data_IF_020689034693
#
_entry.id   IF_020689034693
#
_cell.length_a   1.000
_cell.length_b   1.000
_cell.length_c   1.000
_cell.angle_alpha   90.00
_cell.angle_beta   90.00
_cell.angle_gamma   90.00
#
_symmetry.space_group_name_H-M   'P 1'
#
loop_
_entity.id
_entity.type
_entity.pdbx_description
1 polymer ?
#
# COMPACT_ATOMS: atom_id res chain seq x y z
N UNK A 1 6.56 5.98 8.80
CA UNK A 1 5.46 6.08 8.79
C UNK A 1 5.03 6.11 6.89
N UNK A 2 3.77 5.76 6.67
CA UNK A 2 3.47 6.07 4.81
C UNK A 2 2.73 7.04 4.86
N UNK A 3 2.30 8.05 3.84
CA UNK A 3 1.21 8.89 3.84
C UNK A 3 0.47 8.34 2.02
N UNK A 4 -0.17 9.38 2.11
CA UNK A 4 -0.64 9.43 0.79
C UNK A 4 0.11 9.28 -0.52
N UNK A 5 1.44 9.96 -0.71
CA UNK A 5 2.42 10.49 -1.85
C UNK A 5 3.15 9.39 -1.75
N UNK A 6 3.17 8.23 -0.86
CA UNK A 6 3.99 7.62 -0.67
C UNK A 6 3.79 6.36 -1.83
N UNK A 7 5.14 6.19 -2.56
CA UNK A 7 5.20 4.91 -3.52
C UNK A 7 4.22 4.00 -3.54
N UNK A 8 4.06 2.96 -3.75
CA UNK A 8 3.67 1.95 -3.68
C UNK A 8 4.73 0.70 -3.68
N UNK A 9 5.84 1.44 -4.46
CA UNK A 9 7.23 0.29 -4.67
C UNK A 9 8.02 1.12 -3.49
N UNK A 10 7.99 1.60 -3.01
CA UNK A 10 8.51 2.10 -1.65
C UNK A 10 8.37 1.38 -0.48
N UNK A 11 6.94 1.28 -0.43
CA UNK A 11 6.15 0.50 0.68
C UNK A 11 6.94 -0.65 0.40
N UNK A 12 6.69 -1.32 -0.70
CA UNK A 12 7.08 -2.31 -0.67
C UNK A 12 8.47 -2.89 -0.77
N UNK A 13 9.07 -1.70 -0.74
CA UNK A 13 11.10 -2.45 -0.57
C UNK A 13 11.35 -2.07 0.75
N UNK A 14 10.36 -1.22 1.89
CA UNK A 14 10.49 -1.03 3.06
C UNK A 14 9.98 -2.23 4.07
N UNK A 15 8.44 -2.59 3.44
CA UNK A 15 8.20 -3.22 4.23
C UNK A 15 7.15 -4.01 3.14
N UNK A 16 7.94 -5.35 2.61
CA UNK A 16 7.36 -6.34 1.78
C UNK A 16 6.71 -7.35 2.27
N UNK A 17 6.88 -7.68 3.61
CA UNK A 17 5.23 -8.09 4.52
C UNK A 17 3.80 -7.46 4.43
N UNK A 18 3.46 -6.39 3.69
CA UNK A 18 2.64 -5.31 3.51
C UNK A 18 2.04 -5.55 1.80
N UNK A 19 2.81 -6.67 0.99
CA UNK A 19 2.15 -7.29 0.30
C UNK A 19 0.39 -7.51 0.12
N UNK A 20 0.07 -8.92 1.10
CA UNK A 20 -1.14 -9.04 1.48
C UNK A 20 -2.23 -7.70 1.76
N UNK A 21 -1.82 -6.80 1.91
CA UNK A 21 -2.62 -5.54 2.42
C UNK A 21 -3.25 -4.91 0.96
N UNK A 22 -1.79 -4.67 0.31
CA UNK A 22 -2.54 -4.08 -0.97
C UNK A 22 -3.23 -5.18 -1.66
N UNK A 23 -2.79 -6.28 -1.85
CA UNK A 23 -4.05 -7.67 -2.67
C UNK A 23 -4.81 -7.29 -2.01
N UNK A 24 -5.48 -7.12 -0.55
CA UNK A 24 -6.70 -7.32 0.04
C UNK A 24 -8.17 -6.19 -0.72
N UNK A 25 -7.29 -4.93 -1.16
CA UNK A 25 -8.35 -4.03 -1.77
C UNK A 25 -7.90 -4.41 -3.50
N UNK A 26 -8.23 -5.38 -4.04
CA UNK A 26 -7.99 -5.74 -5.47
C UNK A 26 -6.73 -5.23 -6.30
N UNK A 27 -5.83 -5.43 -5.99
CA UNK A 27 -4.18 -5.23 -6.34
C UNK A 27 -3.71 -6.22 -6.76
N UNK A 28 -3.77 -7.40 -7.77
CA UNK A 28 -3.24 -8.91 -7.92
C UNK A 28 -2.07 -8.22 -8.92
N UNK A 29 -1.16 -7.46 -9.10
CA UNK A 29 -0.38 -7.26 -9.93
C UNK A 29 0.84 -6.31 -9.21
N UNK A 30 0.79 -6.66 -8.12
CA UNK A 30 1.99 -5.79 -7.51
C UNK A 30 3.49 -5.84 -8.11
N UNK A 31 4.03 -7.18 -8.77
CA UNK A 31 4.91 -7.23 -9.83
C UNK A 31 4.88 -5.86 -10.98
N UNK A 32 3.58 -5.77 -11.00
CA UNK A 32 3.72 -4.77 -12.40
C UNK A 32 4.07 -3.37 -12.34
N UNK A 33 5.20 -2.80 -13.13
CA UNK A 33 6.07 -1.61 -13.22
C UNK A 33 5.09 -0.33 -12.90
N UNK A 34 3.99 -0.71 -13.75
CA UNK A 34 3.13 0.48 -13.42
C UNK A 34 1.88 0.83 -12.01
N UNK A 35 1.91 -0.44 -11.84
CA UNK A 35 1.40 -0.38 -10.28
C UNK A 35 1.85 0.22 -9.15
N UNK A 36 3.57 -0.05 -9.32
CA UNK A 36 4.10 0.28 -8.69
C UNK A 36 4.50 1.41 -8.31
N UNK A 37 4.80 2.20 -9.58
CA UNK A 37 4.48 4.04 -9.78
C UNK A 37 3.37 4.36 -9.06
N UNK A 38 2.57 3.71 -8.99
CA UNK A 38 1.59 4.77 -8.43
C UNK A 38 1.74 4.99 -6.64
N UNK A 39 0.79 6.27 -6.25
CA UNK A 39 1.00 6.44 -4.86
C UNK A 39 -0.36 5.34 -4.11
N UNK A 40 0.10 5.46 -2.99
CA UNK A 40 -1.27 4.87 -2.15
C UNK A 40 -2.90 5.51 -2.25
N UNK A 41 -2.28 7.24 -2.54
CA UNK A 41 -3.67 7.31 -3.14
C UNK A 41 -4.06 7.65 -4.09
N UNK A 42 -3.76 7.38 -5.09
CA UNK A 42 -3.82 6.72 -6.67
C UNK A 42 -4.36 5.43 -6.61
N UNK A 43 -3.47 4.76 -5.96
CA UNK A 43 -4.14 2.84 -5.62
C UNK A 43 -5.37 2.87 -4.90
N UNK A 44 -5.60 3.27 -3.94
CA UNK A 44 -6.81 3.86 -3.39
C UNK A 44 -8.23 4.33 -3.99
N UNK A 45 -7.67 5.32 -4.50
CA UNK A 45 -8.82 5.94 -5.47
C UNK A 45 -9.40 5.12 -6.67
N UNK A 46 -8.70 4.37 -7.68
CA UNK A 46 -8.72 3.71 -8.42
C UNK A 46 -9.44 2.17 -8.49
N UNK A 47 -9.20 1.66 -6.77
CA UNK A 47 -9.82 0.55 -6.18
C UNK A 47 -10.89 1.36 -5.47
N UNK A 48 -11.62 2.16 -5.16
CA UNK A 48 -12.59 2.72 -4.50
C UNK A 48 -12.55 2.72 -3.01
N UNK A 49 -10.99 3.12 -2.11
CA UNK A 49 -10.96 2.67 -1.31
C UNK A 49 -10.68 3.92 -0.36
N UNK A 50 -11.24 4.01 0.44
CA UNK A 50 -10.82 5.42 1.42
C UNK A 50 -9.31 5.37 1.75
N UNK A 51 -8.49 6.39 1.18
CA UNK A 51 -6.99 6.14 1.51
C UNK A 51 -6.25 6.60 2.99
N UNK A 52 -7.63 7.15 3.65
CA UNK A 52 -7.12 7.43 5.24
C UNK A 52 -7.33 6.20 6.02
N UNK A 53 -8.43 5.24 5.55
CA UNK A 53 -8.54 3.89 6.10
C UNK A 53 -7.68 2.98 6.20
N UNK A 54 -6.90 2.73 4.69
CA UNK A 54 -5.97 2.15 4.13
C UNK A 54 -4.92 2.31 4.57
N UNK A 55 -4.62 3.91 5.44
CA UNK A 55 -3.27 4.08 5.49
C UNK A 55 -3.10 3.65 7.16
N UNK A 56 -4.44 3.94 7.65
CA UNK A 56 -4.40 3.45 8.94
C UNK A 56 -4.34 1.85 8.97
N UNK A 57 -4.77 0.90 8.65
CA UNK A 57 -4.72 -0.49 8.52
C UNK A 57 -3.56 -0.68 8.07
N UNK A 58 -2.93 -0.24 6.96
CA UNK A 58 -0.93 -0.07 6.36
C UNK A 58 0.00 -0.03 7.45
N UNK A 59 -0.28 1.21 8.07
CA UNK A 59 0.54 1.53 9.10
C UNK A 59 0.80 0.64 10.47
N UNK A 60 -0.81 0.84 10.89
CA UNK A 60 -0.93 -0.34 11.59
C UNK A 60 -0.18 -1.87 11.94
N UNK A 61 -0.57 -2.66 10.32
CA UNK A 61 0.20 -3.61 9.90
C UNK A 61 1.86 -3.39 10.21
N UNK A 62 2.33 -2.57 9.44
CA UNK A 62 3.75 -2.55 9.47
C UNK A 62 4.50 -1.69 10.88
N UNK A 63 3.69 -1.48 11.83
CA UNK A 63 4.16 -1.19 13.37
C UNK A 63 4.04 -2.47 14.09
N UNK A 64 3.07 -3.12 13.80
CA UNK A 64 3.22 -4.65 14.57
C UNK A 64 4.31 -5.49 13.74
N UNK A 65 4.85 -5.48 12.72
CA UNK A 65 5.32 -6.44 11.97
C UNK A 65 7.09 -6.19 12.40
N UNK A 66 6.95 -4.61 12.81
CA UNK A 66 8.17 -4.10 13.04
C UNK A 66 8.98 -4.79 14.75
N UNK A 67 7.94 -4.83 15.55
CA UNK A 67 8.03 -5.53 16.89
C UNK A 67 8.66 -6.42 17.10
#
# INVERSE_FOLDING_TARGET
MFDRETIIAEVLMKAPQSAPIFQSIGMHCLGCAMANRETIEEACEVHGVDADDFLLKLNNFVAKQAQ
#
